data_IF_326925651555
#
_entry.id   IF_326925651555
#
_cell.length_a   1.000
_cell.length_b   1.000
_cell.length_c   1.000
_cell.angle_alpha   90.00
_cell.angle_beta   90.00
_cell.angle_gamma   90.00
#
_symmetry.space_group_name_H-M   'P 1'
#
loop_
_entity.id
_entity.type
_entity.pdbx_description
1 polymer ?
#
# COMPACT_ATOMS: atom_id res chain seq x y z
N UNK A 1 35.25 36.04 12.04
CA UNK A 1 33.46 36.06 11.60
C UNK A 1 33.44 35.74 10.17
N UNK A 2 32.74 34.31 10.21
CA UNK A 2 32.43 32.92 9.13
C UNK A 2 31.21 33.10 9.42
N UNK A 3 30.40 34.00 8.23
CA UNK A 3 28.96 33.66 7.94
C UNK A 3 28.82 32.10 7.02
N UNK A 4 28.57 30.87 7.75
CA UNK A 4 27.93 29.75 7.04
C UNK A 4 26.99 30.14 5.89
N UNK A 5 26.86 30.27 4.79
CA UNK A 5 25.34 30.65 3.89
C UNK A 5 24.82 29.15 4.06
N UNK A 6 23.94 28.80 4.61
CA UNK A 6 23.14 27.69 5.06
C UNK A 6 22.18 28.02 3.12
N UNK A 7 22.57 27.01 2.14
CA UNK A 7 22.09 26.72 1.02
C UNK A 7 20.78 25.95 1.41
N UNK A 8 20.27 26.66 1.53
CA UNK A 8 18.38 26.10 1.40
C UNK A 8 18.14 26.48 0.00
N UNK A 9 18.74 25.17 -0.75
CA UNK A 9 18.02 25.12 -2.23
C UNK A 9 16.62 25.11 -2.07
N UNK A 10 15.82 26.61 -2.62
CA UNK A 10 14.78 25.82 -2.60
C UNK A 10 14.48 24.43 -3.61
N UNK A 11 13.25 24.46 -3.32
CA UNK A 11 12.63 22.61 -3.79
C UNK A 11 12.58 22.78 -5.31
N UNK A 12 13.06 22.03 -6.15
CA UNK A 12 12.58 22.38 -7.53
C UNK A 12 11.34 21.79 -8.00
N UNK A 13 10.68 22.25 -8.63
CA UNK A 13 9.13 21.69 -9.49
C UNK A 13 9.33 20.20 -9.89
N UNK A 14 10.34 19.24 -9.82
CA UNK A 14 10.17 18.04 -9.78
C UNK A 14 10.43 17.41 -8.76
N UNK A 15 10.94 17.47 -7.29
CA UNK A 15 10.74 17.16 -6.19
C UNK A 15 9.23 17.40 -5.54
N UNK A 16 8.75 18.91 -5.63
CA UNK A 16 7.11 19.01 -5.08
C UNK A 16 6.53 17.73 -6.54
N UNK A 17 6.48 17.38 -7.75
CA UNK A 17 5.99 16.75 -8.53
C UNK A 17 6.30 15.15 -7.76
N UNK A 18 7.45 14.14 -7.69
CA UNK A 18 7.56 13.87 -6.72
C UNK A 18 6.99 13.48 -5.43
N UNK A 19 6.69 14.67 -4.53
CA UNK A 19 6.31 14.41 -3.54
C UNK A 19 4.57 14.33 -3.65
N UNK A 20 4.31 15.11 -4.45
CA UNK A 20 2.57 15.33 -4.42
C UNK A 20 2.22 13.67 -5.01
N UNK A 21 2.94 13.08 -5.59
CA UNK A 21 2.36 11.51 -6.17
C UNK A 21 3.23 10.59 -5.30
N UNK A 22 3.79 10.55 -4.58
CA UNK A 22 4.35 9.74 -3.27
C UNK A 22 5.12 8.99 -4.36
N UNK A 23 5.89 9.02 -4.85
CA UNK A 23 6.56 8.10 -6.09
C UNK A 23 6.86 6.99 -5.57
N UNK A 24 7.91 7.28 -4.50
CA UNK A 24 8.25 5.88 -4.08
C UNK A 24 7.27 4.95 -3.37
N UNK A 25 6.10 5.12 -3.03
CA UNK A 25 5.08 4.84 -2.65
C UNK A 25 4.28 4.09 -3.92
N UNK A 26 4.03 4.81 -4.92
CA UNK A 26 3.23 4.54 -6.21
C UNK A 26 4.52 3.50 -6.69
N UNK A 27 5.72 3.67 -7.17
CA UNK A 27 6.40 2.32 -7.18
C UNK A 27 6.29 1.02 -6.76
N UNK A 28 6.17 1.10 -5.35
CA UNK A 28 5.65 -0.19 -4.59
C UNK A 28 4.53 -0.75 -4.80
N UNK A 29 3.32 0.12 -5.24
CA UNK A 29 1.95 -0.42 -5.50
C UNK A 29 1.81 -1.16 -6.98
N UNK A 30 2.57 -0.41 -7.61
CA UNK A 30 2.86 -0.35 -9.26
C UNK A 30 3.62 -2.41 -9.27
N UNK A 31 4.54 -2.30 -8.78
CA UNK A 31 5.29 -3.44 -8.34
C UNK A 31 3.86 -4.83 -7.87
N UNK A 32 3.29 -4.56 -6.64
CA UNK A 32 2.25 -5.63 -6.40
C UNK A 32 1.49 -5.52 -7.81
N UNK A 33 1.11 -4.55 -8.52
CA UNK A 33 -0.07 -5.16 -9.68
C UNK A 33 0.79 -5.86 -10.61
N UNK A 34 1.74 -5.25 -10.76
CA UNK A 34 2.88 -6.15 -12.10
C UNK A 34 2.96 -7.80 -11.79
N UNK A 35 3.24 -7.83 -10.34
CA UNK A 35 3.66 -9.02 -9.24
C UNK A 35 2.41 -9.83 -9.60
N UNK A 36 1.05 -9.23 -9.04
CA UNK A 36 -0.04 -10.18 -9.63
C UNK A 36 -0.64 -10.25 -11.28
N UNK A 37 -0.03 -9.45 -12.02
CA UNK A 37 -0.39 -9.69 -13.20
C UNK A 37 0.42 -10.83 -14.10
N UNK A 38 1.85 -10.88 -13.68
CA UNK A 38 2.71 -12.16 -13.83
C UNK A 38 1.99 -13.36 -13.42
N UNK A 39 1.33 -13.54 -12.20
CA UNK A 39 0.62 -14.77 -11.70
C UNK A 39 -0.66 -14.74 -12.31
N UNK A 40 -1.61 -14.05 -12.98
CA UNK A 40 -2.39 -14.40 -13.41
C UNK A 40 -2.60 -14.40 -15.61
N UNK A 41 -1.40 -13.89 -15.58
CA UNK A 41 -0.52 -14.13 -17.61
C UNK A 41 -0.05 -15.17 -17.81
N UNK A 42 -1.11 -16.27 -18.66
CA UNK A 42 -0.88 -17.18 -19.37
C UNK A 42 0.31 -17.26 -20.45
N UNK A 43 0.41 -15.97 -21.03
CA UNK A 43 0.94 -15.64 -22.02
C UNK A 43 1.43 -14.00 -21.44
N UNK A 44 2.44 -13.41 -21.17
CA UNK A 44 2.51 -12.20 -20.85
C UNK A 44 2.49 -11.19 -21.93
N UNK A 45 2.04 -10.31 -22.15
CA UNK A 45 1.59 -9.37 -22.93
C UNK A 45 2.12 -7.75 -21.99
N UNK A 46 3.54 -7.15 -22.58
CA UNK A 46 4.47 -6.59 -22.10
C UNK A 46 4.09 -5.12 -22.17
N UNK A 47 2.51 -4.91 -23.22
CA UNK A 47 2.25 -4.06 -23.59
C UNK A 47 1.07 -3.32 -22.04
N UNK A 48 0.54 -4.80 -22.22
CA UNK A 48 -0.10 -4.32 -21.26
C UNK A 48 0.16 -4.26 -19.01
N UNK A 49 1.15 -4.86 -19.17
CA UNK A 49 2.48 -4.05 -18.07
C UNK A 49 2.76 -3.36 -17.90
N UNK A 50 2.82 -2.54 -19.43
CA UNK A 50 3.44 -0.86 -19.73
C UNK A 50 2.28 -0.36 -19.05
N UNK A 51 1.42 -0.61 -19.86
CA UNK A 51 -0.04 -0.27 -19.45
C UNK A 51 -0.31 -0.15 -17.89
N UNK A 52 -0.47 -1.24 -17.33
CA UNK A 52 -0.90 -1.35 -16.35
C UNK A 52 0.28 -0.52 -14.73
N UNK A 53 1.56 -0.35 -15.09
CA UNK A 53 2.30 0.71 -14.79
C UNK A 53 2.58 1.77 -14.41
N UNK A 54 1.76 1.87 -15.87
CA UNK A 54 1.51 3.76 -16.03
C UNK A 54 0.43 3.78 -15.49
N UNK A 55 -1.27 3.50 -15.55
CA UNK A 55 -2.28 3.45 -14.97
C UNK A 55 -1.95 3.37 -13.40
N UNK A 56 -1.98 2.62 -13.18
CA UNK A 56 -1.31 1.97 -11.43
C UNK A 56 -0.55 3.62 -10.94
N UNK A 57 0.25 4.10 -11.74
CA UNK A 57 1.11 5.45 -10.87
C UNK A 57 0.17 6.27 -11.11
N UNK A 58 -0.79 6.56 -11.84
CA UNK A 58 -1.86 7.86 -11.98
C UNK A 58 -2.23 7.41 -11.02
N UNK A 59 -3.24 6.50 -10.56
CA UNK A 59 -4.12 6.38 -9.60
C UNK A 59 -3.70 6.49 -8.86
N UNK A 60 -2.46 5.64 -8.24
CA UNK A 60 -1.98 6.38 -6.56
C UNK A 60 -1.40 7.63 -6.52
N UNK A 61 -0.84 8.11 -7.88
CA UNK A 61 -0.20 9.61 -7.88
C UNK A 61 -1.77 10.16 -7.74
N UNK A 62 -2.47 10.11 -8.37
CA UNK A 62 -4.09 10.69 -7.76
C UNK A 62 -4.62 10.73 -6.41
N UNK A 63 -4.68 9.69 -5.95
CA UNK A 63 -5.07 9.20 -4.62
C UNK A 63 -3.95 10.48 -3.51
N UNK A 64 -3.04 9.55 -3.78
CA UNK A 64 -1.89 10.50 -3.04
C UNK A 64 -1.90 12.38 -2.94
N UNK A 65 -2.60 12.87 -4.05
CA UNK A 65 -2.70 14.56 -4.74
C UNK A 65 -3.90 14.95 -4.01
N UNK A 66 -5.00 14.06 -4.12
CA UNK A 66 -6.05 14.14 -3.64
C UNK A 66 -6.26 14.90 -2.06
N UNK A 67 -5.58 13.18 -1.37
CA UNK A 67 -5.15 13.22 0.05
C UNK A 67 -4.46 14.34 0.37
N UNK A 68 -3.60 15.22 0.08
CA UNK A 68 -2.77 16.49 0.87
C UNK A 68 -3.58 17.68 0.42
N UNK A 69 -4.35 17.68 -0.38
CA UNK A 69 -5.57 18.35 -0.38
C UNK A 69 -6.42 18.28 0.82
N UNK A 70 -7.06 17.36 1.08
CA UNK A 70 -8.36 17.10 1.81
C UNK A 70 -7.47 17.57 3.58
N UNK A 71 -6.39 16.99 4.12
CA UNK A 71 -5.64 16.95 4.79
C UNK A 71 -4.52 18.07 5.34
N UNK A 72 -4.69 19.18 4.34
CA UNK A 72 -3.72 20.38 3.85
C UNK A 72 -3.58 21.11 5.42
N UNK A 73 -4.60 21.36 6.08
CA UNK A 73 -4.60 22.04 7.46
C UNK A 73 -4.34 21.26 8.71
N UNK A 74 -4.74 19.98 8.48
CA UNK A 74 -4.28 18.92 9.47
C UNK A 74 -2.46 18.42 9.14
N UNK A 75 -2.23 18.51 8.30
CA UNK A 75 -0.85 17.94 7.29
C UNK A 75 0.13 19.02 8.08
N UNK A 76 -0.30 20.51 8.32
CA UNK A 76 0.50 21.59 8.75
C UNK A 76 0.85 21.53 10.32
N UNK A 77 -0.03 20.55 11.20
CA UNK A 77 0.56 20.10 12.57
C UNK A 77 1.10 19.40 12.13
N UNK A 78 2.06 18.08 12.02
CA UNK A 78 2.47 17.03 11.92
C UNK A 78 4.07 17.54 11.12
N UNK A 79 4.66 17.36 12.13
CA UNK A 79 6.29 16.94 11.73
C UNK A 79 6.86 16.79 10.38
N UNK A 80 6.30 15.36 9.83
CA UNK A 80 6.33 14.23 8.61
C UNK A 80 5.67 15.33 7.75
N UNK A 81 4.89 15.73 7.70
CA UNK A 81 4.02 16.64 6.50
C UNK A 81 3.97 17.72 6.33
N UNK A 82 4.21 18.51 7.67
CA UNK A 82 4.08 20.09 7.15
C UNK A 82 4.86 20.84 6.49
N UNK A 83 5.87 20.13 5.49
CA UNK A 83 6.70 20.28 4.62
C UNK A 83 6.35 20.40 3.35
N UNK A 84 5.18 19.05 3.07
CA UNK A 84 4.23 18.57 1.79
C UNK A 84 4.00 20.15 1.01
N UNK A 85 4.21 19.76 -0.53
CA UNK A 85 3.89 20.94 -1.25
C UNK A 85 2.62 21.74 -1.21
N UNK A 86 1.38 21.21 -1.08
CA UNK A 86 0.59 21.60 -0.60
C UNK A 86 0.16 22.44 0.89
N UNK A 87 0.46 21.97 2.13
CA UNK A 87 0.76 22.07 3.66
C UNK A 87 1.61 23.36 3.61
N UNK A 88 2.37 23.27 2.61
CA UNK A 88 3.78 24.39 2.90
C UNK A 88 3.65 25.68 1.96
N UNK A 89 2.42 25.79 1.66
CA UNK A 89 2.20 26.12 -0.09
C UNK A 89 2.98 26.83 -0.78
N UNK A 90 4.16 25.81 -1.06
CA UNK A 90 5.05 25.36 -2.68
C UNK A 90 4.01 25.33 -3.66
N UNK A 91 3.01 24.57 -3.43
CA UNK A 91 1.70 24.57 -4.40
C UNK A 91 0.47 24.40 -3.95
N UNK A 92 -0.28 25.45 -5.46
CA UNK A 92 -1.63 25.80 -4.67
C UNK A 92 -2.53 25.08 -4.75
N UNK A 93 -3.49 24.52 -4.17
CA UNK A 93 -4.22 24.11 -3.62
C UNK A 93 -4.88 23.52 -5.00
N UNK A 94 -5.19 24.33 -6.16
CA UNK A 94 -5.93 24.34 -7.29
C UNK A 94 -5.05 23.50 -8.59
N UNK A 95 -3.71 23.86 -8.50
CA UNK A 95 -2.89 23.41 -8.91
C UNK A 95 -2.44 21.72 -8.55
N UNK A 96 -2.89 21.48 -7.58
CA UNK A 96 -2.70 20.20 -7.31
C UNK A 96 -3.84 18.95 -7.23
N UNK A 97 -5.13 19.78 -6.89
CA UNK A 97 -6.16 19.54 -8.11
C UNK A 97 -6.38 19.02 -9.48
N UNK A 98 -5.96 20.16 -10.12
CA UNK A 98 -5.94 19.91 -11.77
C UNK A 98 -4.98 18.61 -11.83
N UNK A 99 -3.87 18.62 -10.98
CA UNK A 99 -2.93 17.22 -11.27
C UNK A 99 -3.54 16.01 -11.37
N UNK A 100 -4.30 16.18 -10.24
CA UNK A 100 -4.98 14.92 -9.42
C UNK A 100 -5.96 14.29 -10.13
N UNK A 101 -6.73 15.40 -10.80
CA UNK A 101 -8.13 15.58 -11.61
C UNK A 101 -7.19 14.26 -12.97
N UNK A 102 -6.65 15.10 -13.83
CA UNK A 102 -5.78 14.80 -15.04
C UNK A 102 -5.25 13.07 -14.99
N UNK A 103 -4.38 12.88 -13.60
CA UNK A 103 -4.05 11.76 -13.24
C UNK A 103 -5.12 10.71 -13.14
N UNK A 104 -6.31 11.35 -12.67
CA UNK A 104 -7.63 10.24 -12.45
C UNK A 104 -8.46 10.02 -13.78
N UNK A 105 -8.37 10.77 -14.57
CA UNK A 105 -8.56 10.49 -15.94
C UNK A 105 -8.09 9.68 -16.84
N UNK A 106 -6.32 10.18 -16.79
CA UNK A 106 -5.51 9.34 -17.49
C UNK A 106 -5.67 7.89 -17.11
N UNK A 107 -5.53 7.70 -15.70
CA UNK A 107 -4.90 6.58 -14.83
C UNK A 107 -6.43 5.30 -15.65
N UNK A 108 -7.73 6.30 -15.04
CA UNK A 108 -8.30 5.18 -15.76
C UNK A 108 -9.10 4.79 -16.94
N UNK A 109 -8.63 5.86 -18.08
CA UNK A 109 -8.88 5.39 -19.42
C UNK A 109 -7.42 4.48 -19.94
N UNK A 110 -6.34 4.59 -19.30
CA UNK A 110 -5.08 3.70 -19.50
C UNK A 110 -5.45 2.30 -18.97
N UNK A 111 -6.09 2.35 -17.38
CA UNK A 111 -6.92 1.14 -17.09
C UNK A 111 -7.90 0.34 -18.10
N UNK A 112 -8.68 1.05 -18.51
CA UNK A 112 -9.87 0.91 -19.36
C UNK A 112 -9.50 -0.15 -21.05
N UNK A 113 -7.97 0.52 -21.15
CA UNK A 113 -7.66 0.14 -22.30
C UNK A 113 -7.14 -1.27 -22.47
N UNK A 114 -6.57 -1.53 -21.25
CA UNK A 114 -6.41 -2.99 -20.45
C UNK A 114 -7.82 -3.68 -20.35
N UNK A 115 -8.97 -3.39 -19.79
CA UNK A 115 -10.01 -3.84 -19.79
C UNK A 115 -10.91 -3.19 -18.91
N UNK A 116 -12.30 -3.17 -18.89
CA UNK A 116 -13.19 -2.54 -18.29
C UNK A 116 -13.07 -2.92 -16.60
N UNK A 117 -13.16 -4.15 -16.57
CA UNK A 117 -13.32 -4.48 -14.97
C UNK A 117 -11.70 -3.76 -14.32
N UNK A 118 -10.70 -3.62 -14.79
CA UNK A 118 -9.36 -3.22 -14.36
C UNK A 118 -9.67 -1.65 -13.93
N UNK A 119 -10.45 -0.70 -15.04
CA UNK A 119 -10.45 0.35 -15.05
C UNK A 119 -11.72 0.56 -13.76
N UNK A 120 -12.59 -0.70 -13.57
CA UNK A 120 -13.53 -0.16 -12.97
C UNK A 120 -12.93 -0.22 -10.98
N UNK A 121 -11.95 -1.22 -11.01
CA UNK A 121 -11.25 -1.61 -9.45
C UNK A 121 -10.42 -0.07 -9.71
N UNK A 122 -9.45 0.31 -10.33
CA UNK A 122 -8.96 1.55 -10.35
C UNK A 122 -10.07 2.34 -10.27
N UNK A 123 -10.88 2.75 -10.03
CA UNK A 123 -12.22 4.16 -9.90
C UNK A 123 -12.39 3.31 -8.79
N UNK A 124 -12.87 2.48 -7.93
CA UNK A 124 -13.24 1.62 -6.75
C UNK A 124 -12.45 1.87 -6.10
N UNK A 125 -10.99 2.22 -5.73
CA UNK A 125 -10.16 1.95 -5.42
C UNK A 125 -9.58 3.65 -5.13
N UNK A 126 -9.47 4.59 -6.33
CA UNK A 126 -9.55 5.96 -5.50
C UNK A 126 -10.22 6.41 -4.93
N UNK A 127 -12.05 5.87 -5.13
CA UNK A 127 -12.95 6.56 -4.73
C UNK A 127 -12.58 6.27 -2.85
N UNK A 128 -12.88 4.66 -2.50
CA UNK A 128 -12.77 4.47 -1.53
C UNK A 128 -11.50 5.19 -0.85
N UNK A 129 -10.42 5.27 -1.00
CA UNK A 129 -9.50 6.07 -0.44
C UNK A 129 -9.69 7.57 -0.03
N UNK A 130 -10.20 8.23 -1.25
CA UNK A 130 -10.36 9.62 -1.07
C UNK A 130 -11.24 10.29 -0.42
N UNK A 131 -12.81 9.63 -0.71
CA UNK A 131 -13.98 10.12 -0.54
C UNK A 131 -14.78 9.22 0.91
N UNK A 132 -14.08 8.00 1.47
CA UNK A 132 -14.39 7.53 2.32
C UNK A 132 -13.34 7.51 3.33
N UNK A 133 -11.68 6.58 3.01
CA UNK A 133 -10.62 6.44 4.16
C UNK A 133 -10.27 7.48 4.68
N UNK A 134 -10.21 8.61 3.60
CA UNK A 134 -9.52 10.25 4.11
C UNK A 134 -9.85 10.84 5.07
N UNK A 135 -11.34 11.14 4.78
CA UNK A 135 -11.80 11.81 5.97
C UNK A 135 -11.96 11.16 7.09
N UNK A 136 -12.06 9.48 7.20
CA UNK A 136 -12.99 8.74 8.38
C UNK A 136 -11.33 8.46 8.92
N UNK A 137 -10.12 9.31 8.81
CA UNK A 137 -9.06 9.00 9.64
C UNK A 137 -9.18 9.72 10.80
N UNK A 138 -9.81 11.11 10.86
CA UNK A 138 -9.74 11.94 11.80
C UNK A 138 -11.21 11.64 12.83
N UNK A 139 -12.30 10.83 12.34
CA UNK A 139 -13.46 10.19 13.52
C UNK A 139 -13.37 9.08 13.73
N UNK A 140 -12.65 8.25 13.41
CA UNK A 140 -12.39 6.74 14.04
C UNK A 140 -11.32 5.82 13.31
N UNK A 141 -10.63 5.06 14.61
CA UNK A 141 -10.45 3.66 14.40
C UNK A 141 -10.47 2.52 13.04
N UNK A 142 -11.14 2.69 12.52
CA UNK A 142 -11.88 2.50 11.38
C UNK A 142 -11.29 2.65 10.18
N UNK A 143 -11.54 3.89 10.16
CA UNK A 143 -10.37 4.00 8.75
C UNK A 143 -9.13 2.95 8.32
N UNK A 144 -8.40 2.44 9.06
CA UNK A 144 -7.41 1.55 9.12
C UNK A 144 -7.92 0.29 8.04
N UNK A 145 -8.77 0.05 8.45
CA UNK A 145 -9.88 -1.05 7.73
C UNK A 145 -10.51 -0.54 6.82
N UNK A 146 -11.12 0.52 6.34
CA UNK A 146 -11.33 1.24 5.33
C UNK A 146 -10.57 1.47 4.16
N UNK A 147 -9.21 1.75 4.28
CA UNK A 147 -8.16 1.65 3.98
C UNK A 147 -7.75 1.14 3.56
N UNK A 148 -7.74 -0.24 4.37
CA UNK A 148 -7.35 -1.50 3.72
C UNK A 148 -7.98 -1.97 2.60
N UNK A 149 -8.76 -1.91 2.12
CA UNK A 149 -9.83 -2.14 0.87
C UNK A 149 -8.65 -1.46 -0.43
N UNK A 150 -8.69 -0.35 -0.67
CA UNK A 150 -7.85 0.10 -1.72
C UNK A 150 -6.72 -0.13 -2.12
N UNK A 151 -5.77 -0.69 -0.80
CA UNK A 151 -4.54 -0.94 -1.19
C UNK A 151 -4.51 -2.30 -0.95
N UNK A 152 -5.55 -2.51 -0.74
CA UNK A 152 -5.39 -4.72 -1.45
C UNK A 152 -5.91 -4.67 -2.60
N UNK A 153 -6.38 -4.05 -3.68
CA UNK A 153 -6.62 -3.98 -4.97
C UNK A 153 -5.80 -4.34 -6.19
N UNK A 154 -4.39 -2.88 -5.80
CA UNK A 154 -3.41 -3.35 -6.71
C UNK A 154 -2.95 -4.44 -6.90
N UNK A 155 -2.43 -5.66 -6.04
CA UNK A 155 -2.47 -7.01 -6.06
C UNK A 155 -3.37 -7.65 -6.90
N UNK A 156 -4.27 -7.79 -6.68
CA UNK A 156 -5.46 -8.52 -6.92
C UNK A 156 -5.72 -8.15 -8.73
N UNK A 157 -5.60 -6.34 -8.82
CA UNK A 157 -6.40 -6.12 -10.10
C UNK A 157 -4.86 -6.12 -11.43
N UNK A 158 -3.50 -6.90 -10.66
CA UNK A 158 -2.89 -7.43 -11.70
C UNK A 158 -3.56 -8.79 -12.35
N UNK A 159 -3.92 -9.15 -11.39
CA UNK A 159 -4.34 -10.79 -12.41
C UNK A 159 -5.63 -10.59 -12.80
N UNK A 160 -6.71 -9.63 -12.75
CA UNK A 160 -7.83 -8.77 -13.35
C UNK A 160 -7.61 -8.36 -14.68
N UNK A 161 -6.13 -7.94 -14.37
CA UNK A 161 -5.79 -7.33 -15.87
C UNK A 161 -5.23 -8.70 -16.84
N UNK A 162 -4.35 -9.08 -16.21
CA UNK A 162 -4.22 -10.37 -17.06
C UNK A 162 -5.54 -11.22 -17.59
N UNK A 163 -6.49 -11.87 -16.99
CA UNK A 163 -7.36 -12.74 -16.97
C UNK A 163 -8.75 -12.29 -17.35
N UNK A 164 -8.78 -10.73 -17.30
CA UNK A 164 -10.07 -10.20 -17.23
C UNK A 164 -11.08 -10.76 -16.42
N UNK A 165 -10.78 -11.60 -15.42
CA UNK A 165 -11.93 -12.23 -14.59
C UNK A 165 -11.68 -12.21 -13.24
N UNK A 166 -12.64 -12.23 -12.21
CA UNK A 166 -12.57 -12.04 -10.58
C UNK A 166 -13.61 -13.36 -10.59
N UNK A 167 -12.38 -13.99 -9.89
CA UNK A 167 -12.71 -15.46 -9.28
C UNK A 167 -11.78 -15.80 -8.17
N UNK A 168 -12.03 -16.78 -7.40
CA UNK A 168 -10.78 -16.69 -6.61
C UNK A 168 -9.66 -16.55 -6.00
N UNK A 169 -8.52 -16.45 -7.46
CA UNK A 169 -7.45 -16.53 -7.77
C UNK A 169 -7.09 -14.89 -6.88
N UNK A 170 -7.59 -13.86 -7.99
CA UNK A 170 -8.00 -12.14 -7.83
C UNK A 170 -8.10 -12.41 -6.23
N UNK A 171 -9.50 -12.74 -5.82
CA UNK A 171 -9.99 -12.78 -4.38
C UNK A 171 -8.88 -12.96 -3.54
N UNK A 172 -8.19 -14.25 -3.45
CA UNK A 172 -6.99 -14.63 -2.55
C UNK A 172 -5.95 -13.43 -2.51
N UNK A 173 -5.58 -13.17 -3.45
CA UNK A 173 -4.44 -11.87 -3.85
C UNK A 173 -4.83 -10.42 -3.22
N UNK A 174 -6.19 -10.61 -3.29
CA UNK A 174 -6.59 -9.51 -2.38
C UNK A 174 -6.72 -9.49 -0.84
N UNK A 175 -6.70 -10.92 -0.42
CA UNK A 175 -6.93 -11.53 0.55
C UNK A 175 -6.07 -11.33 1.74
N UNK A 176 -4.68 -11.53 0.91
CA UNK A 176 -3.17 -11.55 1.57
C UNK A 176 -2.75 -9.92 1.57
N UNK A 177 -3.16 -9.15 0.92
CA UNK A 177 -2.56 -7.67 0.72
C UNK A 177 -3.61 -6.96 1.94
N UNK A 178 -4.89 -7.60 1.80
CA UNK A 178 -5.74 -7.21 3.09
C UNK A 178 -5.06 -7.08 4.46
N UNK A 179 -5.09 -8.57 4.27
CA UNK A 179 -4.77 -8.74 5.98
C UNK A 179 -3.02 -8.53 6.10
N UNK A 180 -2.62 -8.00 5.38
CA UNK A 180 -0.88 -7.47 5.62
C UNK A 180 -0.86 -6.27 5.97
N UNK A 181 -2.10 -5.47 5.40
CA UNK A 181 -2.16 -3.97 6.02
C UNK A 181 -1.83 -3.97 7.36
N UNK A 182 -2.71 -4.25 8.16
CA UNK A 182 -2.77 -4.34 9.35
C UNK A 182 -1.38 -3.74 10.42
N UNK A 183 -1.03 -5.21 10.21
CA UNK A 183 0.23 -5.27 11.18
C UNK A 183 1.08 -4.09 10.68
N UNK A 184 0.92 -3.75 9.46
CA UNK A 184 2.17 -2.79 8.82
C UNK A 184 1.21 -1.18 9.15
N UNK A 185 0.04 -0.97 8.93
CA UNK A 185 -0.53 0.04 9.30
C UNK A 185 -0.37 0.61 10.78
N UNK A 186 -0.55 -0.52 11.53
CA UNK A 186 -0.84 -0.29 13.20
C UNK A 186 0.65 0.02 13.51
N UNK A 187 1.71 -0.62 12.80
CA UNK A 187 3.32 -0.07 13.44
C UNK A 187 3.57 0.90 13.14
N UNK A 188 3.07 1.79 11.89
CA UNK A 188 3.08 3.16 11.51
C UNK A 188 2.37 3.82 12.46
N UNK A 189 1.09 3.66 13.03
CA UNK A 189 0.26 4.26 13.87
C UNK A 189 1.27 4.62 14.96
N UNK A 190 1.33 3.04 15.83
CA UNK A 190 1.97 3.15 16.61
C UNK A 190 3.61 4.10 17.27
N UNK A 191 4.38 3.85 15.71
CA UNK A 191 5.63 4.87 16.04
C UNK A 191 5.70 6.12 15.36
N UNK A 192 4.48 6.38 14.85
CA UNK A 192 4.25 7.84 14.52
C UNK A 192 2.97 7.98 15.61
N UNK A 193 2.57 8.04 16.61
CA UNK A 193 1.37 7.94 17.22
C UNK A 193 1.34 9.25 17.75
N UNK A 194 2.60 9.89 18.30
CA UNK A 194 2.36 11.42 19.00
C UNK A 194 2.04 11.94 17.93
N UNK A 195 2.96 12.26 16.53
CA UNK A 195 2.60 13.24 15.39
C UNK A 195 0.67 12.64 14.82
N UNK A 196 0.49 11.93 14.64
CA UNK A 196 -0.59 11.69 14.24
C UNK A 196 -1.75 12.14 15.41
N UNK A 197 -1.51 12.36 16.60
CA UNK A 197 -2.21 12.72 17.30
C UNK A 197 -2.23 14.36 17.67
N UNK A 198 -1.32 15.17 16.69
CA UNK A 198 -1.34 16.40 16.64
C UNK A 198 -2.09 16.80 15.27
N UNK A 199 -2.48 16.14 14.51
CA UNK A 199 -3.28 16.35 13.33
C UNK A 199 -4.53 15.77 13.33
N UNK A 200 -4.82 14.97 14.89
CA UNK A 200 -5.71 14.88 15.25
C UNK A 200 -6.66 12.94 15.16
N UNK A 201 -5.76 12.24 14.20
CA UNK A 201 -5.68 10.94 13.58
C UNK A 201 -6.04 9.82 14.57
N UNK A 202 -6.75 8.81 13.97
CA UNK A 202 -7.21 8.02 14.87
C UNK A 202 -6.50 6.56 14.43
N UNK A 203 -5.55 6.13 14.48
CA UNK A 203 -5.13 5.34 13.47
C UNK A 203 -4.33 3.72 14.21
N UNK A 204 -4.66 3.63 15.46
CA UNK A 204 -4.75 2.48 16.17
C UNK A 204 -5.95 2.07 16.33
N UNK A 205 -5.89 0.79 16.38
CA UNK A 205 -7.60 0.17 16.37
C UNK A 205 -8.42 0.41 17.75
N UNK A 206 -7.50 0.68 18.86
CA UNK A 206 -8.09 1.16 20.17
C UNK A 206 -8.21 2.53 20.47
N UNK A 207 -7.10 3.43 19.31
CA UNK A 207 -7.12 4.28 19.55
C UNK A 207 -5.56 4.90 20.41
N UNK A 208 -4.97 4.05 21.05
CA UNK A 208 -3.77 3.55 22.03
C UNK A 208 -2.99 2.70 21.89
N UNK A 209 -2.07 3.36 21.90
CA UNK A 209 -0.48 2.27 22.55
C UNK A 209 -0.66 1.47 23.74
N UNK A 210 -1.52 0.24 23.42
CA UNK A 210 -1.91 -0.41 24.47
C UNK A 210 -1.78 -1.49 24.19
N UNK A 211 -1.90 -3.08 25.52
CA UNK A 211 -1.97 -4.11 25.46
C UNK A 211 -2.76 -4.48 23.94
N UNK A 212 -4.32 -3.84 23.81
CA UNK A 212 -5.18 -4.56 22.78
C UNK A 212 -4.53 -4.20 21.43
N UNK A 213 -4.02 -3.52 21.15
CA UNK A 213 -4.03 -2.77 20.11
C UNK A 213 -2.49 -4.16 19.58
N UNK A 214 -1.76 -4.17 20.42
CA UNK A 214 -0.64 -4.76 20.17
C UNK A 214 -0.72 -6.35 20.07
N UNK A 215 -2.33 -6.85 20.73
CA UNK A 215 -2.42 -8.31 20.52
C UNK A 215 -3.24 -7.94 19.19
N UNK A 216 -3.82 -7.22 18.48
CA UNK A 216 -4.43 -7.13 17.12
C UNK A 216 -3.62 -7.38 16.30
N UNK A 217 -2.45 -6.68 16.50
CA UNK A 217 -1.27 -6.90 15.41
C UNK A 217 -0.61 -7.71 15.20
N UNK A 218 -0.91 -8.81 16.50
CA UNK A 218 0.29 -10.36 16.53
C UNK A 218 -1.32 -11.06 15.71
N UNK A 219 -2.27 -10.85 16.16
CA UNK A 219 -3.49 -11.67 15.78
C UNK A 219 -3.41 -11.47 13.89
N UNK A 220 -3.69 -10.51 13.67
CA UNK A 220 -3.69 -9.81 12.38
C UNK A 220 -1.90 -10.40 11.88
N UNK A 221 -1.06 -10.17 11.80
CA UNK A 221 0.49 -10.95 11.67
C UNK A 221 0.03 -12.52 11.87
N UNK A 222 -0.68 -13.23 12.48
CA UNK A 222 -0.92 -14.78 11.97
C UNK A 222 -1.86 -15.01 10.79
N UNK A 223 -2.94 -14.46 10.99
CA UNK A 223 -3.75 -13.96 9.80
C UNK A 223 -2.91 -13.95 8.63
N UNK A 224 -2.22 -12.95 8.37
CA UNK A 224 -1.51 -12.69 6.85
C UNK A 224 -0.51 -13.67 6.39
N UNK A 225 0.22 -14.44 7.94
CA UNK A 225 0.61 -15.91 7.43
C UNK A 225 -0.23 -17.05 7.02
N UNK A 226 -1.33 -16.85 7.65
CA UNK A 226 -2.12 -18.09 7.79
C UNK A 226 -2.89 -17.87 5.90
N UNK A 227 -3.69 -16.90 5.88
CA UNK A 227 -4.24 -16.37 3.90
C UNK A 227 -2.77 -16.47 2.89
N UNK A 228 -2.00 -16.15 3.41
CA UNK A 228 -0.31 -16.32 2.46
C UNK A 228 -0.40 -17.73 2.25
N UNK A 229 -0.48 -18.57 2.57
CA UNK A 229 -0.10 -19.98 2.66
C UNK A 229 -1.29 -21.05 1.74
N UNK A 230 -2.79 -20.28 1.70
CA UNK A 230 -3.61 -21.06 1.22
C UNK A 230 -3.57 -21.18 -0.09
N UNK A 231 -2.68 -20.55 -0.71
CA UNK A 231 -2.30 -21.53 -2.52
C UNK A 231 -1.64 -22.79 -2.62
N UNK A 232 -0.82 -22.97 -1.19
CA UNK A 232 -0.20 -24.49 -1.00
C UNK A 232 -1.22 -25.70 -0.93
N UNK A 233 -2.31 -25.44 -0.43
CA UNK A 233 -3.50 -26.56 -0.63
C UNK A 233 -4.18 -26.87 -1.95
N UNK A 234 -3.73 -26.28 -2.82
CA UNK A 234 -4.08 -26.19 -3.96
C UNK A 234 -6.09 -25.64 -4.24
N UNK A 235 -6.31 -24.75 -3.25
CA UNK A 235 -7.81 -24.54 -3.13
C UNK A 235 -8.18 -23.39 -4.32
N UNK A 236 -6.92 -22.74 -4.78
CA UNK A 236 -6.95 -21.19 -4.79
C UNK A 236 -6.96 -21.13 -6.40
N UNK A 237 -7.71 -22.44 -7.18
CA UNK A 237 -7.88 -22.00 -8.59
C UNK A 237 -6.23 -22.64 -9.74
N UNK A 238 -6.10 -21.58 -10.50
CA UNK A 238 -4.84 -21.56 -11.11
C UNK A 238 -3.61 -20.88 -10.40
N UNK A 239 -4.36 -20.04 -9.61
CA UNK A 239 -3.15 -19.65 -8.21
C UNK A 239 -2.71 -20.66 -7.07
N UNK A 240 -1.30 -21.58 -7.36
CA UNK A 240 -1.09 -22.25 -7.02
C UNK A 240 0.76 -21.80 -6.46
N UNK A 241 1.14 -22.20 -4.87
CA UNK A 241 2.12 -22.24 -4.79
C UNK A 241 2.57 -23.93 -4.18
N UNK A 242 4.15 -23.76 -4.90
CA UNK A 242 4.40 -25.30 -4.13
C UNK A 242 4.93 -25.60 -2.62
N UNK A 243 4.98 -26.52 -1.82
CA UNK A 243 4.88 -26.37 -1.12
C UNK A 243 6.64 -26.11 -0.35
N UNK A 244 7.57 -26.09 -1.17
CA UNK A 244 8.70 -25.35 -1.10
C UNK A 244 8.99 -24.28 -0.97
N UNK A 245 8.03 -23.35 -1.70
CA UNK A 245 7.68 -21.80 -1.85
C UNK A 245 6.94 -21.48 -0.52
N UNK A 246 6.02 -22.42 -0.03
CA UNK A 246 5.16 -22.25 1.16
C UNK A 246 6.40 -22.17 2.59
N UNK A 247 6.96 -23.13 2.65
CA UNK A 247 8.01 -23.10 3.56
C UNK A 247 8.79 -21.93 3.31
N UNK A 248 9.17 -21.10 2.59
CA UNK A 248 10.20 -20.07 2.30
C UNK A 248 9.04 -18.92 2.63
N UNK A 249 7.71 -19.03 2.50
CA UNK A 249 6.69 -17.92 3.18
C UNK A 249 6.38 -17.82 4.34
N UNK A 250 6.52 -19.12 4.80
CA UNK A 250 6.31 -19.80 6.29
C UNK A 250 7.36 -18.80 7.23
N UNK A 251 8.44 -19.34 6.83
CA UNK A 251 9.35 -18.62 7.58
C UNK A 251 10.03 -17.29 7.16
N UNK A 252 9.76 -16.55 6.36
CA UNK A 252 9.43 -15.47 6.07
C UNK A 252 8.52 -14.21 7.15
N UNK A 253 7.28 -14.97 7.20
CA UNK A 253 6.11 -14.70 7.84
C UNK A 253 6.37 -14.95 9.63
N UNK A 254 7.09 -16.02 9.71
CA UNK A 254 8.03 -16.04 11.13
C UNK A 254 8.54 -15.12 11.88
N UNK A 255 9.10 -14.80 10.97
CA UNK A 255 10.30 -13.29 10.96
C UNK A 255 9.59 -11.91 11.20
N UNK A 256 8.02 -12.00 10.25
CA UNK A 256 7.43 -10.59 10.42
C UNK A 256 6.73 -10.87 12.09
N UNK A 257 6.34 -12.02 12.60
CA UNK A 257 5.46 -12.64 13.92
C UNK A 257 5.99 -12.26 14.53
N UNK A 258 7.99 -12.39 14.74
CA UNK A 258 8.66 -12.46 15.57
C UNK A 258 8.32 -10.93 16.54
N UNK A 259 8.73 -10.30 15.09
CA UNK A 259 8.84 -8.46 15.46
C UNK A 259 7.28 -7.97 15.64
N UNK A 260 6.25 -8.38 15.70
CA UNK A 260 5.04 -8.53 15.92
C UNK A 260 4.91 -8.77 17.47
N UNK A 261 5.44 -9.65 17.98
CA UNK A 261 5.82 -10.37 19.90
C UNK A 261 6.63 -9.44 20.15
N UNK A 262 7.71 -8.98 19.51
CA UNK A 262 9.05 -8.08 20.01
C UNK A 262 8.02 -6.42 20.63
N UNK A 263 7.22 -6.11 19.78
CA UNK A 263 6.38 -4.84 19.75
C UNK A 263 5.13 -5.09 20.70
N UNK A 264 4.74 -6.67 21.01
CA UNK A 264 3.48 -7.03 21.91
C UNK A 264 4.51 -6.53 23.46
N UNK A 265 5.72 -7.21 23.60
CA UNK A 265 6.87 -7.15 24.93
C UNK A 265 6.95 -5.93 25.07
N UNK A 266 7.43 -5.42 24.30
CA UNK A 266 8.47 -4.30 24.86
C UNK A 266 7.53 -2.92 24.41
N UNK A 267 6.28 -2.49 23.50
CA UNK A 267 5.68 -1.63 23.28
C UNK A 267 5.78 -0.58 22.87
N UNK A 268 7.77 -0.23 22.53
CA UNK A 268 7.72 1.15 22.22
C UNK A 268 8.21 1.20 20.71
N UNK A 269 8.03 2.49 20.48
CA UNK A 269 8.24 3.21 18.88
C UNK A 269 9.52 2.48 18.09
N UNK A 270 10.35 2.31 18.90
CA UNK A 270 11.37 1.42 18.24
C UNK A 270 11.10 -0.38 17.29
N UNK A 271 10.35 -0.41 18.56
CA UNK A 271 9.96 -1.93 18.06
C UNK A 271 8.58 -1.78 16.75
N UNK A 272 8.01 -0.73 17.12
CA UNK A 272 6.89 -0.43 16.23
C UNK A 272 7.58 -0.33 14.76
N UNK A 273 8.66 0.39 14.70
CA UNK A 273 9.60 0.69 13.36
C UNK A 273 10.20 -0.60 12.87
N UNK A 274 10.64 -1.40 13.67
CA UNK A 274 10.93 -2.80 13.08
C UNK A 274 10.30 -3.79 12.38
N UNK A 275 9.22 -3.74 13.49
CA UNK A 275 7.70 -4.51 12.81
C UNK A 275 7.32 -3.72 11.33
N UNK A 276 7.02 -2.15 11.19
CA UNK A 276 6.55 -1.74 10.04
C UNK A 276 7.70 -2.38 9.00
N UNK A 277 9.42 -2.53 9.20
CA UNK A 277 10.15 -2.31 8.40
C UNK A 277 9.91 -3.80 7.63
N UNK A 278 9.98 -4.78 8.47
CA UNK A 278 9.99 -6.50 8.23
C UNK A 278 8.71 -6.97 7.67
N UNK A 279 7.44 -6.00 7.97
CA UNK A 279 6.25 -6.14 7.25
C UNK A 279 6.16 -6.10 5.81
N UNK A 280 7.35 -4.69 5.34
CA UNK A 280 7.55 -4.54 4.12
C UNK A 280 8.07 -5.58 3.41
N UNK A 281 9.25 -5.75 4.16
CA UNK A 281 10.28 -6.83 3.87
C UNK A 281 9.36 -8.26 3.39
N UNK A 282 8.08 -8.28 4.25
CA UNK A 282 7.63 -9.46 4.17
C UNK A 282 6.77 -9.52 2.61
N UNK A 283 6.33 -8.84 2.66
CA UNK A 283 4.80 -8.30 1.24
C UNK A 283 5.87 -8.59 -0.03
N UNK A 284 6.99 -7.76 0.18
CA UNK A 284 7.66 -7.61 -0.89
C UNK A 284 8.41 -9.22 -1.39
N UNK A 285 9.15 -9.72 -0.42
CA UNK A 285 9.78 -11.29 -0.84
C UNK A 285 8.71 -12.03 -1.30
N UNK A 286 7.25 -12.12 -0.11
CA UNK A 286 6.28 -13.23 -0.53
C UNK A 286 5.59 -12.82 -2.01
N UNK A 287 5.93 -11.30 -2.34
CA UNK A 287 5.27 -11.40 -4.05
C UNK A 287 6.42 -11.59 -4.92
N UNK A 288 7.80 -11.68 -4.72
CA UNK A 288 9.10 -12.21 -5.47
C UNK A 288 9.07 -13.49 -5.82
N UNK A 289 8.51 -14.16 -4.50
CA UNK A 289 8.34 -16.30 -4.25
C UNK A 289 7.30 -16.76 -5.16
N UNK A 290 6.32 -15.98 -5.04
CA UNK A 290 4.58 -16.10 -5.57
C UNK A 290 4.89 -16.12 -6.81
N UNK A 291 5.49 -15.08 -7.85
CA UNK A 291 5.99 -14.93 -9.22
C UNK A 291 7.10 -16.01 -9.41
N UNK A 292 7.98 -16.02 -8.51
CA UNK A 292 9.08 -17.53 -9.22
C UNK A 292 8.81 -18.39 -9.27
N UNK A 293 7.83 -18.82 -8.43
CA UNK A 293 7.65 -20.26 -7.97
C UNK A 293 6.60 -20.52 -9.21
N UNK A 294 5.75 -19.98 -9.65
CA UNK A 294 4.88 -19.83 -10.90
C UNK A 294 5.92 -20.04 -12.14
N UNK A 295 6.67 -18.96 -12.20
CA UNK A 295 7.85 -19.66 -13.68
C UNK A 295 8.43 -20.44 -13.84
N UNK A 296 8.66 -20.76 -12.40
CA UNK A 296 10.13 -21.99 -12.38
C UNK A 296 8.92 -23.06 -12.72
N UNK A 297 7.90 -23.55 -11.90
CA UNK A 297 7.23 -24.58 -12.30
C UNK A 297 6.58 -24.60 -13.82
N UNK A 298 6.26 -23.68 -14.25
CA UNK A 298 5.70 -23.59 -15.87
C UNK A 298 7.21 -23.84 -16.84
N UNK A 299 8.56 -23.78 -16.29
CA UNK A 299 9.36 -24.09 -16.92
C UNK A 299 9.97 -25.80 -16.67
N UNK A 300 9.91 -25.93 -15.39
CA UNK A 300 9.87 -27.36 -15.26
C UNK A 300 8.87 -28.80 -15.72
#
# INVERSE_FOLDING_TARGET
>A
MSSARVNSSSPSLLSDFKEITKMRLAISVVFSSVAGYFLGAETVDFVVVLLLAIGGYFMVGASNAYNQIIEKDLDALMDRTKNRPVPSGRMSVTTAFIIASVFTVLGLVVLYIINPKTAMFGGISIFLYVSIYTPLKTKTPLSVFVGAFPGAIPFMLGWVAASGEFSIEPGTLFMIQFFWQFPHFWAIGWWLYDDYKKGGFFMLPTGKRDKGTAIQIVLYSIWTILVSLIPVFGVTGRLYLTPVSGVIILVLGIGMLYYAVRLFKLKTAQAAKKLMLASVSYITLLQIVYVLDKFIREWI
#
